data_IF_913165575662
#
_entry.id   IF_913165575662
#
_cell.length_a   1.000
_cell.length_b   1.000
_cell.length_c   1.000
_cell.angle_alpha   90.00
_cell.angle_beta   90.00
_cell.angle_gamma   90.00
#
_symmetry.space_group_name_H-M   'P 1'
#
loop_
_entity.id
_entity.type
_entity.pdbx_description
1 polymer ?
#
# COMPACT_ATOMS: atom_id res chain seq x y z
N UNK A 1 -18.48 18.42 26.26
CA UNK A 1 -18.04 17.18 26.79
C UNK A 1 -16.28 17.66 25.73
N UNK A 2 -15.05 17.78 26.10
CA UNK A 2 -14.44 18.42 24.80
C UNK A 2 -14.14 16.51 24.75
N UNK A 3 -13.64 16.00 23.08
CA UNK A 3 -13.75 14.79 22.48
C UNK A 3 -12.16 15.17 22.14
N UNK A 4 -11.69 13.83 22.78
CA UNK A 4 -10.51 13.47 22.71
C UNK A 4 -9.86 12.98 20.94
N UNK A 5 -9.15 13.08 20.10
CA UNK A 5 -9.10 12.75 18.95
C UNK A 5 -8.70 10.96 18.88
N UNK A 6 -9.44 10.25 17.94
CA UNK A 6 -9.26 9.22 18.08
C UNK A 6 -8.30 8.58 17.05
N UNK A 7 -7.05 8.32 18.05
CA UNK A 7 -5.88 7.94 17.48
C UNK A 7 -5.98 6.56 16.89
N UNK A 8 -6.23 5.82 17.12
CA UNK A 8 -6.24 4.43 16.41
C UNK A 8 -7.74 3.86 16.10
N UNK A 9 -7.73 3.17 14.55
CA UNK A 9 -8.67 2.80 14.07
C UNK A 9 -9.48 1.70 14.32
N UNK A 10 -8.69 1.03 15.08
CA UNK A 10 -9.33 -0.44 15.86
C UNK A 10 -10.11 -0.05 17.50
N UNK A 11 -9.64 1.05 17.47
CA UNK A 11 -10.77 1.54 19.02
C UNK A 11 -12.34 2.53 18.21
N UNK A 12 -12.05 2.79 16.68
CA UNK A 12 -13.50 2.77 16.23
C UNK A 12 -14.56 1.60 16.64
N UNK A 13 -13.69 0.58 15.64
CA UNK A 13 -14.29 -0.45 15.64
C UNK A 13 -14.95 -1.59 16.55
N UNK A 14 -14.15 -1.25 18.07
CA UNK A 14 -14.28 -2.16 19.12
C UNK A 14 -15.32 -1.14 19.89
N UNK A 15 -15.90 -0.17 19.64
CA UNK A 15 -16.82 0.16 20.51
C UNK A 15 -18.01 0.11 19.91
N UNK A 16 -18.52 -1.17 20.32
CA UNK A 16 -19.95 -1.45 20.53
C UNK A 16 -20.63 -1.93 19.57
N UNK A 17 -21.58 -2.85 19.45
CA UNK A 17 -22.43 -3.43 19.03
C UNK A 17 -23.71 -2.15 18.91
N UNK A 18 -23.38 -1.14 18.88
CA UNK A 18 -24.68 0.20 18.62
C UNK A 18 -24.91 0.25 17.13
N UNK A 19 -25.97 0.57 16.85
CA UNK A 19 -26.55 1.11 15.45
C UNK A 19 -25.65 2.28 14.84
N UNK A 20 -25.30 2.72 13.81
CA UNK A 20 -24.19 4.06 13.11
C UNK A 20 -25.25 4.85 13.99
N UNK A 21 -25.07 5.37 15.15
CA UNK A 21 -25.98 6.72 15.64
C UNK A 21 -24.91 7.91 15.34
N UNK A 22 -24.22 7.81 14.30
CA UNK A 22 -23.48 9.56 13.72
C UNK A 22 -23.09 9.46 12.42
N UNK A 23 -23.99 8.55 11.80
CA UNK A 23 -23.61 8.83 10.19
C UNK A 23 -25.71 7.91 9.40
N UNK A 24 -25.88 8.69 8.67
CA UNK A 24 -27.50 8.20 7.86
C UNK A 24 -27.02 6.97 7.18
N UNK A 25 -27.79 6.07 6.98
CA UNK A 25 -27.54 5.51 5.82
C UNK A 25 -27.35 5.83 4.73
N UNK A 26 -27.44 6.87 4.30
CA UNK A 26 -26.85 7.62 3.41
C UNK A 26 -25.68 7.93 3.35
N UNK A 27 -24.46 8.25 4.36
CA UNK A 27 -23.26 8.62 4.82
C UNK A 27 -22.00 7.79 3.91
N UNK A 28 -21.69 7.54 3.20
CA UNK A 28 -20.60 7.20 2.57
C UNK A 28 -19.65 7.22 3.30
N UNK A 29 -18.89 6.47 3.80
CA UNK A 29 -17.91 5.94 4.18
C UNK A 29 -16.14 5.50 2.82
N UNK A 30 -15.52 6.69 3.19
CA UNK A 30 -13.65 6.30 2.94
C UNK A 30 -13.23 5.52 3.63
N UNK A 31 -11.90 4.84 3.58
CA UNK A 31 -10.70 4.70 3.72
C UNK A 31 -9.87 5.39 3.15
N UNK A 32 -8.62 5.34 3.89
CA UNK A 32 -7.31 5.61 3.36
C UNK A 32 -6.26 4.72 3.47
N UNK A 33 -6.43 3.22 3.69
CA UNK A 33 -5.53 2.16 4.35
C UNK A 33 -4.50 1.65 2.84
N UNK A 34 -3.53 1.43 2.98
CA UNK A 34 -2.29 0.08 2.62
C UNK A 34 -2.95 -0.62 1.59
N UNK A 35 -4.29 -1.20 2.50
CA UNK A 35 -4.56 -2.72 2.00
C UNK A 35 -6.23 -2.58 1.58
N UNK A 36 -6.81 -3.40 0.76
CA UNK A 36 -8.43 -3.14 0.16
C UNK A 36 -9.28 -4.09 0.56
N UNK A 37 -8.66 -5.43 0.37
CA UNK A 37 -9.72 -6.47 0.42
C UNK A 37 -10.14 -6.82 2.02
N UNK A 38 -9.48 -6.74 2.85
CA UNK A 38 -10.15 -7.34 4.41
C UNK A 38 -10.93 -5.81 4.54
N UNK A 39 -10.62 -4.71 4.27
CA UNK A 39 -11.44 -3.29 4.88
C UNK A 39 -12.80 -3.81 4.08
N UNK A 40 -12.95 -3.68 2.79
CA UNK A 40 -13.98 -3.55 2.19
C UNK A 40 -14.94 -4.71 2.14
N UNK A 41 -14.41 -6.14 2.08
CA UNK A 41 -15.14 -7.08 2.73
C UNK A 41 -15.72 -6.87 4.16
N UNK A 42 -15.27 -6.48 5.32
CA UNK A 42 -15.31 -6.17 6.54
C UNK A 42 -17.19 -4.87 6.25
N UNK A 43 -16.81 -3.95 5.52
CA UNK A 43 -17.68 -2.76 5.40
C UNK A 43 -18.94 -3.38 4.82
N UNK A 44 -18.76 -4.55 3.38
CA UNK A 44 -19.99 -5.20 2.73
C UNK A 44 -21.02 -6.07 4.03
N UNK A 45 -20.30 -6.95 4.70
CA UNK A 45 -20.71 -7.59 5.96
C UNK A 45 -21.23 -6.83 6.46
N UNK A 46 -21.00 -5.75 7.10
CA UNK A 46 -21.77 -4.49 8.39
C UNK A 46 -22.79 -3.59 7.10
N UNK A 47 -23.11 -3.78 5.76
CA UNK A 47 -23.61 -3.23 5.17
C UNK A 47 -23.52 -1.69 5.11
N UNK A 48 -22.47 -1.49 5.02
CA UNK A 48 -21.85 -0.21 5.27
C UNK A 48 -21.82 0.80 3.85
N UNK A 49 -21.94 1.81 3.83
CA UNK A 49 -22.24 2.51 2.56
C UNK A 49 -20.70 2.90 2.12
N UNK A 50 -20.09 2.05 1.16
CA UNK A 50 -18.39 2.12 1.46
C UNK A 50 -17.17 2.42 -0.14
N UNK A 51 -16.80 3.22 -0.10
CA UNK A 51 -15.70 3.11 -0.70
C UNK A 51 -14.28 2.79 -0.41
N UNK A 52 -13.52 1.39 -0.46
CA UNK A 52 -12.26 1.66 -0.09
C UNK A 52 -10.98 2.28 -0.78
N UNK A 53 -10.36 3.49 -0.45
CA UNK A 53 -9.93 4.24 -0.85
C UNK A 53 -7.91 4.14 -0.30
N UNK A 54 -7.01 4.33 -0.81
CA UNK A 54 -5.94 4.03 -1.08
C UNK A 54 -4.67 5.46 -2.13
N UNK A 55 -4.56 6.57 -1.42
CA UNK A 55 -4.00 7.48 -2.17
C UNK A 55 -2.21 6.45 -2.09
N UNK A 56 -1.60 6.92 -3.04
CA UNK A 56 0.00 6.04 -3.54
C UNK A 56 0.61 7.54 -3.04
N UNK A 57 0.53 7.64 -1.99
CA UNK A 57 1.46 9.43 -1.45
C UNK A 57 1.91 9.01 -0.19
N UNK A 58 2.81 8.88 0.33
CA UNK A 58 3.39 8.78 1.62
C UNK A 58 4.75 9.85 1.81
N UNK A 59 5.03 10.06 2.83
CA UNK A 59 6.13 11.15 3.38
C UNK A 59 6.67 10.49 4.47
N UNK A 60 8.02 10.84 4.94
CA UNK A 60 8.77 10.38 6.33
C UNK A 60 8.13 10.64 7.58
N UNK A 61 7.59 11.71 7.69
CA UNK A 61 7.26 12.36 8.71
C UNK A 61 5.48 12.16 8.79
N UNK A 62 5.39 11.92 10.32
CA UNK A 62 3.89 11.50 10.52
C UNK A 62 3.20 12.64 11.55
N UNK A 63 2.16 12.53 11.49
CA UNK A 63 1.21 13.41 12.32
C UNK A 63 0.56 14.65 11.73
N UNK A 64 -0.57 15.37 12.22
CA UNK A 64 -1.37 16.33 11.54
C UNK A 64 -0.12 17.68 11.34
N UNK A 65 0.88 17.86 12.06
CA UNK A 65 1.81 19.12 11.94
C UNK A 65 2.66 18.76 10.66
N UNK A 66 2.26 17.42 10.10
CA UNK A 66 3.36 16.86 9.14
C UNK A 66 2.43 16.95 7.50
N UNK A 67 1.03 17.42 7.70
CA UNK A 67 0.21 17.78 7.00
C UNK A 67 0.44 18.47 5.94
N UNK A 68 0.38 18.06 4.55
CA UNK A 68 1.14 18.90 3.55
C UNK A 68 -0.23 18.98 2.29
N UNK A 69 -0.57 20.29 1.91
CA UNK A 69 -1.63 20.55 0.77
C UNK A 69 -1.19 19.80 -0.38
N UNK A 70 -0.12 19.57 -1.28
CA UNK A 70 0.08 19.31 -2.37
C UNK A 70 0.87 17.49 -1.71
N UNK A 71 0.53 16.87 -0.62
CA UNK A 71 0.69 15.88 -0.23
C UNK A 71 0.13 14.64 -1.58
N UNK A 72 -1.07 14.92 -2.24
CA UNK A 72 -1.54 13.95 -3.00
C UNK A 72 -1.42 14.30 -4.63
N UNK A 73 -0.77 15.69 -5.06
CA UNK A 73 -0.52 16.19 -6.26
C UNK A 73 0.13 15.11 -7.09
N UNK A 74 -0.50 15.07 -8.40
CA UNK A 74 0.14 13.68 -9.51
C UNK A 74 0.26 12.23 -8.65
N UNK A 75 -0.15 12.40 -7.68
CA UNK A 75 -0.35 10.76 -7.08
C UNK A 75 -1.34 10.07 -7.34
N UNK A 76 -1.24 8.30 -7.77
CA UNK A 76 -2.13 7.87 -7.69
C UNK A 76 -2.98 7.61 -6.61
N UNK A 77 -4.46 7.51 -6.87
CA UNK A 77 -5.25 7.29 -5.47
C UNK A 77 -6.45 5.96 -6.08
N UNK A 78 -6.34 5.20 -5.85
CA UNK A 78 -7.39 3.96 -5.97
C UNK A 78 -8.47 4.17 -4.84
N UNK A 79 -9.55 4.07 -5.93
CA UNK A 79 -11.23 3.95 -5.25
C UNK A 79 -11.29 1.96 -5.30
N UNK A 80 -11.80 1.45 -5.02
CA UNK A 80 -12.10 0.24 -4.50
C UNK A 80 -14.01 0.13 -4.11
N UNK A 81 -14.86 -0.10 -5.45
CA UNK A 81 -16.06 0.12 -5.24
C UNK A 81 -16.53 -1.42 -4.22
N UNK A 82 -17.21 -1.80 -4.08
CA UNK A 82 -18.14 -2.66 -3.04
C UNK A 82 -19.55 -3.31 -3.28
N UNK A 83 -20.54 -4.10 -2.98
CA UNK A 83 -21.12 -4.39 -3.08
C UNK A 83 -22.27 -3.48 -2.88
N UNK A 84 -21.92 -2.63 -1.37
CA UNK A 84 -22.46 -1.61 -0.88
C UNK A 84 -22.45 -0.29 -1.08
N UNK A 85 -21.44 -0.09 -1.95
CA UNK A 85 -21.33 1.39 -2.48
C UNK A 85 -22.80 1.81 -3.38
N UNK A 86 -22.88 3.06 -2.99
CA UNK A 86 -23.81 3.53 -3.85
C UNK A 86 -23.50 4.04 -4.98
N UNK A 87 -24.80 4.03 -5.55
CA UNK A 87 -24.83 4.24 -7.47
C UNK A 87 -24.40 6.09 -7.30
N UNK A 88 -23.34 6.31 -8.58
CA UNK A 88 -22.74 7.79 -8.42
C UNK A 88 -22.01 8.59 -7.52
N UNK A 89 -21.47 7.09 -6.03
CA UNK A 89 -20.39 7.70 -5.36
C UNK A 89 -19.44 7.71 -6.33
N UNK A 90 -19.08 7.05 -7.04
CA UNK A 90 -17.61 6.68 -7.24
C UNK A 90 -17.32 7.90 -8.06
N UNK A 91 -18.00 8.62 -8.91
CA UNK A 91 -17.84 9.59 -10.03
C UNK A 91 -18.25 10.61 -9.16
N UNK A 92 -18.60 10.83 -8.08
CA UNK A 92 -18.84 11.97 -6.99
C UNK A 92 -17.20 12.08 -6.29
N UNK A 93 -17.16 10.49 -5.69
CA UNK A 93 -15.24 10.68 -4.69
C UNK A 93 -14.01 11.15 -6.07
N UNK A 94 -13.97 10.78 -7.16
CA UNK A 94 -13.68 11.24 -8.00
C UNK A 94 -13.31 12.51 -9.10
N UNK A 95 -14.22 13.04 -8.54
CA UNK A 95 -14.86 14.45 -8.53
C UNK A 95 -13.15 14.92 -7.22
N UNK A 96 -13.63 14.57 -6.10
CA UNK A 96 -13.13 15.05 -4.66
C UNK A 96 -11.51 14.37 -4.83
N UNK A 97 -11.03 13.77 -5.56
CA UNK A 97 -10.17 12.74 -5.70
C UNK A 97 -9.38 13.48 -6.91
N UNK A 98 -9.83 13.87 -7.41
CA UNK A 98 -9.21 15.13 -8.60
C UNK A 98 -9.13 16.27 -8.62
N UNK A 99 -10.19 17.06 -7.61
CA UNK A 99 -10.12 18.09 -6.54
C UNK A 99 -8.37 18.86 -5.69
N UNK A 100 -8.05 17.89 -5.06
CA UNK A 100 -7.15 17.45 -4.02
C UNK A 100 -5.50 17.26 -5.15
N UNK A 101 -6.17 17.00 -6.53
CA UNK A 101 -4.42 17.11 -7.62
C UNK A 101 -4.40 15.62 -7.69
N UNK A 102 -5.00 15.14 -6.95
CA UNK A 102 -4.51 13.28 -7.25
C UNK A 102 -5.25 12.83 -8.59
N UNK A 103 -4.55 11.29 -8.78
CA UNK A 103 -5.19 10.66 -9.87
C UNK A 103 -5.92 9.00 -10.02
N UNK A 104 -7.45 9.24 -10.00
CA UNK A 104 -8.46 8.22 -9.74
C UNK A 104 -8.34 7.42 -10.48
N UNK A 105 -8.14 5.89 -9.85
CA UNK A 105 -8.02 4.62 -10.36
C UNK A 105 -9.14 3.99 -9.59
N UNK A 106 -9.83 3.16 -11.03
CA UNK A 106 -11.10 2.78 -9.75
C UNK A 106 -11.00 1.13 -10.39
N UNK A 107 -10.80 0.47 -9.36
CA UNK A 107 -10.08 -0.78 -9.61
C UNK A 107 -11.00 -2.19 -8.44
N UNK A 108 -10.96 -3.55 -8.25
CA UNK A 108 -11.75 -3.88 -7.49
C UNK A 108 -10.51 -4.53 -6.19
N UNK A 109 -10.90 -4.42 -5.10
CA UNK A 109 -10.42 -4.70 -3.78
C UNK A 109 -9.30 -5.29 -4.26
N UNK A 110 -9.27 -7.18 -4.65
CA UNK A 110 -8.53 -7.96 -5.01
C UNK A 110 -7.70 -7.33 -5.81
N UNK A 111 -8.05 -6.59 -6.80
CA UNK A 111 -6.57 -6.73 -7.91
C UNK A 111 -5.97 -5.54 -7.73
N UNK A 112 -6.39 -4.63 -6.42
CA UNK A 112 -5.96 -3.20 -6.12
C UNK A 112 -4.13 -4.08 -4.94
N UNK A 113 -5.16 -5.30 -3.80
CA UNK A 113 -4.36 -5.97 -3.02
C UNK A 113 -2.75 -6.79 -3.63
N UNK A 114 -3.28 -7.08 -5.12
CA UNK A 114 -2.78 -7.71 -5.89
C UNK A 114 -1.67 -6.80 -6.65
N UNK A 115 -2.09 -5.84 -7.05
CA UNK A 115 -0.92 -5.06 -7.48
C UNK A 115 -0.15 -4.16 -6.44
N UNK A 116 -0.35 -4.42 -5.30
CA UNK A 116 0.17 -3.33 -4.29
C UNK A 116 1.01 -4.12 -3.51
N UNK A 117 0.84 -5.68 -3.71
CA UNK A 117 2.00 -6.76 -3.33
C UNK A 117 3.23 -6.85 -3.95
N UNK A 118 3.39 -6.56 -5.25
CA UNK A 118 4.07 -6.82 -6.47
C UNK A 118 4.70 -4.78 -6.46
N UNK A 119 4.24 -3.98 -6.56
CA UNK A 119 4.54 -2.65 -6.61
C UNK A 119 5.12 -1.76 -5.18
N UNK A 120 4.61 -2.47 -3.80
CA UNK A 120 4.78 -1.74 -2.75
C UNK A 120 5.48 -2.79 -1.86
N UNK A 121 4.86 -3.69 -1.42
CA UNK A 121 4.83 -4.46 -0.38
C UNK A 121 6.24 -5.35 -0.51
N UNK A 122 6.25 -5.97 -1.74
CA UNK A 122 7.56 -6.45 -1.97
C UNK A 122 8.91 -5.93 -1.99
N UNK A 123 8.92 -4.76 -2.95
CA UNK A 123 10.30 -3.49 -2.38
C UNK A 123 10.07 -3.31 -1.10
N UNK A 124 9.12 -3.03 -0.42
CA UNK A 124 9.98 -2.73 1.23
C UNK A 124 10.22 -3.85 1.85
N UNK A 125 9.54 -4.78 1.47
CA UNK A 125 10.46 -6.66 2.25
C UNK A 125 12.23 -6.59 1.67
N UNK A 126 12.24 -6.62 0.59
CA UNK A 126 13.54 -6.24 0.05
C UNK A 126 14.04 -5.17 0.59
N UNK A 127 14.22 -4.06 0.33
CA UNK A 127 14.21 -2.79 0.76
C UNK A 127 15.05 -3.39 2.35
N UNK A 128 14.17 -3.79 3.24
CA UNK A 128 14.55 -3.80 4.77
C UNK A 128 15.66 -4.90 4.64
N UNK A 129 15.00 -6.26 4.24
CA UNK A 129 16.22 -7.36 4.17
C UNK A 129 17.76 -7.31 3.29
N UNK A 130 17.65 -6.47 2.22
CA UNK A 130 18.91 -5.86 2.03
C UNK A 130 20.00 -4.81 3.37
N UNK A 131 19.07 -3.98 4.18
CA UNK A 131 19.09 -2.84 4.65
C UNK A 131 20.20 -3.97 6.26
N UNK A 132 19.24 -4.96 6.20
CA UNK A 132 20.01 -5.93 7.36
C UNK A 132 21.14 -6.54 7.01
N UNK A 133 21.14 -6.84 5.21
CA UNK A 133 22.27 -7.81 5.17
C UNK A 133 23.53 -7.03 4.75
N UNK A 134 23.41 -6.09 4.88
CA UNK A 134 24.37 -4.85 4.70
C UNK A 134 25.00 -3.98 5.81
N UNK A 135 24.23 -4.09 6.78
CA UNK A 135 24.00 -3.36 7.94
C UNK A 135 25.72 -3.27 8.57
N UNK A 136 26.89 -4.27 8.21
CA UNK A 136 27.95 -4.27 8.98
C UNK A 136 28.87 -2.92 8.10
N UNK A 137 28.75 -2.75 7.21
CA UNK A 137 29.41 -1.99 5.40
C UNK A 137 28.48 -0.40 5.39
N UNK A 138 27.61 -0.48 5.64
CA UNK A 138 26.70 1.01 5.39
C UNK A 138 27.43 2.00 5.22
N UNK A 139 28.83 2.23 5.99
CA UNK A 139 29.61 3.64 5.85
C UNK A 139 30.29 3.41 4.25
N UNK A 140 30.84 2.07 3.88
CA UNK A 140 31.52 1.60 2.49
C UNK A 140 30.41 1.65 1.50
N UNK A 141 29.04 2.11 1.58
CA UNK A 141 28.30 2.06 0.49
C UNK A 141 28.12 3.04 -0.40
N UNK A 142 28.18 2.72 -1.74
CA UNK A 142 27.82 3.92 -2.88
C UNK A 142 26.29 4.36 -2.83
N UNK A 143 26.55 5.22 -3.75
CA UNK A 143 24.82 5.79 -3.86
C UNK A 143 23.23 4.96 -3.81
N UNK A 144 24.04 3.62 -4.83
CA UNK A 144 23.05 2.74 -5.00
C UNK A 144 22.41 2.09 -3.99
N UNK A 145 23.11 1.35 -2.81
CA UNK A 145 22.60 0.90 -1.66
C UNK A 145 21.92 1.87 -0.83
N UNK A 146 22.15 3.05 -0.80
CA UNK A 146 21.41 4.18 -0.33
C UNK A 146 19.90 3.99 -0.82
N UNK A 147 19.76 4.27 -1.92
CA UNK A 147 18.66 4.48 -3.11
C UNK A 147 17.89 3.15 -2.63
N UNK A 148 18.38 2.29 -2.73
CA UNK A 148 17.46 0.66 -2.40
C UNK A 148 17.00 0.57 -1.12
N UNK A 149 18.25 1.14 -0.21
CA UNK A 149 17.52 1.08 1.35
C UNK A 149 16.88 2.12 1.75
N UNK A 150 16.48 2.69 1.26
CA UNK A 150 16.05 3.84 1.68
C UNK A 150 14.51 4.19 2.48
N UNK A 151 13.79 2.90 2.17
CA UNK A 151 12.19 2.49 2.70
C UNK A 151 12.79 1.60 3.60
N UNK A 152 13.64 1.03 4.42
CA UNK A 152 13.91 -0.03 5.16
C UNK A 152 13.64 0.67 6.52
N UNK A 153 13.95 2.52 6.56
CA UNK A 153 13.34 3.12 7.61
C UNK A 153 11.93 3.02 7.87
N UNK A 154 11.42 2.54 7.49
CA UNK A 154 9.55 2.50 7.23
C UNK A 154 9.17 2.73 8.95
N UNK A 155 8.03 2.35 9.41
CA UNK A 155 7.58 2.69 11.12
C UNK A 155 6.84 1.26 10.78
N UNK A 156 7.77 0.44 11.81
CA UNK A 156 6.99 -1.04 11.60
C UNK A 156 5.63 -1.15 12.22
N UNK A 157 4.86 -0.63 12.88
CA UNK A 157 3.69 -0.29 13.02
C UNK A 157 2.85 -0.35 12.58
N UNK A 158 2.94 0.69 10.80
CA UNK A 158 2.27 0.38 9.73
C UNK A 158 2.15 -0.67 9.54
N UNK A 159 4.02 -1.07 8.90
CA UNK A 159 3.99 -2.25 7.82
C UNK A 159 3.43 -3.72 8.56
N UNK A 160 3.46 -3.75 10.00
CA UNK A 160 2.88 -5.21 10.74
C UNK A 160 1.26 -5.47 10.20
N UNK A 161 0.58 -4.38 10.27
CA UNK A 161 -0.97 -4.58 9.47
C UNK A 161 -1.03 -4.18 8.64
N UNK A 162 0.03 -3.77 7.59
CA UNK A 162 -0.12 -4.04 5.97
C UNK A 162 0.15 -5.52 5.80
N UNK A 163 1.30 -6.02 6.31
CA UNK A 163 1.81 -7.33 5.62
C UNK A 163 0.77 -8.57 6.98
N UNK A 164 -0.27 -8.07 7.68
CA UNK A 164 -1.11 -9.11 7.93
C UNK A 164 -2.35 -8.92 6.89
N UNK A 165 -2.70 -8.02 6.41
CA UNK A 165 -3.67 -8.06 5.47
C UNK A 165 -3.19 -8.40 3.84
N UNK A 166 -1.59 -8.03 3.48
CA UNK A 166 -1.02 -8.46 2.15
C UNK A 166 -1.62 -10.16 1.79
N UNK A 167 -2.56 -10.65 1.76
CA UNK A 167 -2.70 -11.98 1.31
C UNK A 167 -2.05 -12.33 0.13
N UNK A 168 -1.47 -11.42 -0.92
CA UNK A 168 -0.84 -11.83 -1.78
C UNK A 168 1.01 -11.46 -2.02
N UNK A 169 1.26 -11.24 -1.21
CA UNK A 169 2.54 -10.86 -0.83
C UNK A 169 3.14 -11.84 -0.48
N UNK A 170 3.00 -13.09 0.03
CA UNK A 170 3.45 -14.75 -0.03
C UNK A 170 3.91 -14.98 -1.62
N UNK A 171 2.92 -15.20 -1.96
CA UNK A 171 3.15 -15.33 -3.69
C UNK A 171 3.93 -14.69 -4.25
N UNK A 172 3.96 -13.37 -4.54
CA UNK A 172 4.99 -12.17 -4.53
C UNK A 172 6.17 -12.30 -4.27
N UNK A 173 6.62 -13.10 -2.94
CA UNK A 173 7.94 -12.99 -2.10
C UNK A 173 8.44 -14.91 -3.26
N UNK A 174 7.59 -16.05 -3.49
CA UNK A 174 8.03 -16.79 -3.78
C UNK A 174 8.29 -17.03 -4.75
N UNK A 175 7.71 -15.63 -6.25
CA UNK A 175 7.46 -15.76 -6.96
C UNK A 175 9.19 -14.94 -6.91
N UNK A 176 9.52 -14.12 -6.59
CA UNK A 176 10.74 -13.27 -6.31
C UNK A 176 12.00 -14.35 -6.09
N UNK A 177 11.82 -15.28 -4.68
CA UNK A 177 12.78 -16.35 -4.29
C UNK A 177 13.60 -17.05 -6.00
N UNK A 178 11.74 -17.51 -6.51
CA UNK A 178 12.59 -18.34 -7.87
C UNK A 178 13.27 -17.89 -8.92
N UNK A 179 13.11 -16.24 -8.92
CA UNK A 179 14.04 -15.47 -10.09
C UNK A 179 15.35 -14.95 -9.39
N UNK A 180 15.66 -14.89 -8.17
CA UNK A 180 16.90 -15.15 -7.82
C UNK A 180 17.62 -16.31 -7.55
N UNK A 181 16.58 -17.18 -7.65
CA UNK A 181 17.18 -18.76 -8.15
C UNK A 181 17.75 -19.46 -9.46
N UNK A 182 17.11 -18.66 -9.98
CA UNK A 182 17.66 -18.75 -11.88
C UNK A 182 18.89 -18.05 -12.25
N UNK A 183 18.91 -16.84 -11.16
CA UNK A 183 20.00 -15.88 -11.48
C UNK A 183 21.74 -16.66 -10.86
N UNK A 184 21.04 -17.24 -9.42
CA UNK A 184 21.70 -17.81 -8.92
C UNK A 184 22.43 -19.07 -9.64
N UNK A 185 21.72 -20.19 -10.27
CA UNK A 185 22.04 -20.94 -10.96
C UNK A 185 22.83 -20.61 -12.44
N UNK A 186 22.00 -19.76 -13.11
CA UNK A 186 23.16 -19.13 -14.35
C UNK A 186 24.47 -18.67 -14.13
N UNK A 187 25.01 -17.97 -12.86
CA UNK A 187 26.22 -17.42 -12.45
C UNK A 187 27.20 -18.51 -12.44
N UNK A 188 26.67 -19.83 -11.46
CA UNK A 188 27.34 -21.00 -11.03
C UNK A 188 27.18 -22.21 -11.81
N UNK A 189 26.60 -21.94 -12.88
CA UNK A 189 26.64 -22.53 -14.43
C UNK A 189 27.27 -22.05 -15.34
N UNK A 190 28.37 -20.47 -14.85
CA UNK A 190 28.49 -20.00 -16.02
C UNK A 190 27.66 -19.25 -17.60
N UNK A 191 27.13 -19.63 -17.48
CA UNK A 191 25.86 -18.83 -18.04
C UNK A 191 25.16 -17.80 -18.13
N UNK A 192 25.60 -16.82 -18.93
CA UNK A 192 25.37 -15.03 -18.57
C UNK A 192 24.10 -14.69 -19.30
N UNK A 193 23.11 -15.68 -20.50
CA UNK A 193 22.32 -15.11 -21.00
C UNK A 193 21.15 -14.64 -20.50
N UNK A 194 20.95 -15.30 -19.14
CA UNK A 194 19.67 -15.08 -18.68
C UNK A 194 20.04 -13.92 -17.59
N UNK A 195 21.27 -13.54 -17.50
CA UNK A 195 21.18 -12.64 -16.80
C UNK A 195 21.38 -11.22 -17.78
N UNK A 196 22.45 -11.19 -19.30
CA UNK A 196 22.07 -10.13 -19.56
C UNK A 196 20.42 -9.87 -20.24
N UNK A 197 19.76 -10.80 -20.70
CA UNK A 197 18.22 -10.55 -20.77
C UNK A 197 18.09 -9.66 -19.63
N UNK A 198 18.18 -10.05 -18.48
CA UNK A 198 17.26 -9.01 -17.43
C UNK A 198 18.05 -7.61 -17.37
N UNK A 199 19.39 -7.49 -17.41
CA UNK A 199 19.68 -5.97 -17.95
C UNK A 199 19.15 -5.56 -18.96
N UNK A 200 18.94 -5.93 -20.01
CA UNK A 200 18.33 -5.47 -21.29
C UNK A 200 16.63 -5.15 -21.18
N UNK A 201 15.74 -5.42 -20.04
CA UNK A 201 14.59 -4.98 -19.82
C UNK A 201 14.90 -4.28 -18.49
N UNK A 202 15.87 -3.67 -17.60
CA UNK A 202 15.58 -2.73 -17.28
C UNK A 202 15.93 -1.46 -17.55
N UNK A 203 16.90 -1.35 -18.89
CA UNK A 203 17.44 -0.32 -19.91
C UNK A 203 15.84 0.27 -20.52
N UNK A 204 14.83 -0.43 -20.40
CA UNK A 204 13.66 -0.18 -21.31
C UNK A 204 12.81 0.51 -20.33
N UNK A 205 12.63 1.10 -19.25
CA UNK A 205 11.90 1.52 -18.10
C UNK A 205 12.38 2.98 -17.59
#
# INVERSE_FOLDING_TARGET
MPREPITRTSSYWRLRSAKFWFTSKQTLVVDVGSTKLAICRKAERLAVPFIGGHPMAGQEQSGPEAANVDLFRDAPFFLCPVRTTPDGAVEQFQRIVKSIGAVPHVISPEDHDRLVAQISHLPQIIATLLAEQTSAHRELAGPGLRSMTRLAASPIHIWRDIFKTSGFLPRELQSFIERLQRVLDSMEGGNFAEIESLFKHGESE
#
